data_IF_884742911471
#
_entry.id   IF_884742911471
#
_cell.length_a   1.000
_cell.length_b   1.000
_cell.length_c   1.000
_cell.angle_alpha   90.00
_cell.angle_beta   90.00
_cell.angle_gamma   90.00
#
_symmetry.space_group_name_H-M   'P 1'
#
loop_
_entity.id
_entity.type
_entity.pdbx_description
1 polymer ?
#
# COMPACT_ATOMS: atom_id res chain seq x y z
N UNK A 1 11.95 -20.05 9.64
CA UNK A 1 12.02 -18.03 9.99
C UNK A 1 11.42 -17.63 9.38
N UNK A 2 9.87 -16.73 10.42
CA UNK A 2 8.94 -16.16 9.48
C UNK A 2 8.99 -14.97 8.47
N UNK A 3 8.80 -14.76 7.61
CA UNK A 3 9.17 -13.66 6.47
C UNK A 3 10.10 -14.11 5.52
N UNK A 4 9.99 -15.59 5.51
CA UNK A 4 11.16 -16.41 4.39
C UNK A 4 10.39 -17.03 3.57
N UNK A 5 9.22 -16.90 3.30
CA UNK A 5 8.82 -18.14 2.02
C UNK A 5 8.69 -17.37 0.70
N UNK A 6 8.69 -18.20 -0.11
CA UNK A 6 9.28 -18.22 -1.19
C UNK A 6 7.91 -18.30 -2.35
N UNK A 7 7.73 -16.71 -2.85
CA UNK A 7 6.79 -16.24 -3.86
C UNK A 7 6.53 -17.02 -5.13
N UNK A 8 5.46 -17.97 -5.11
CA UNK A 8 4.98 -18.78 -6.45
C UNK A 8 3.94 -18.84 -6.67
N UNK A 9 3.19 -19.06 -7.88
CA UNK A 9 1.58 -19.19 -7.95
C UNK A 9 1.17 -20.33 -7.30
N UNK A 10 1.83 -21.59 -6.44
CA UNK A 10 1.01 -22.45 -5.51
C UNK A 10 1.05 -21.63 -3.96
N UNK A 11 2.09 -20.96 -4.00
CA UNK A 11 1.73 -19.83 -2.68
C UNK A 11 2.64 -18.24 -2.82
N UNK A 12 0.81 -17.15 -3.68
CA UNK A 12 1.02 -16.27 -3.75
C UNK A 12 1.18 -15.77 -2.80
N UNK A 13 1.83 -14.02 -3.13
CA UNK A 13 1.71 -13.19 -1.65
C UNK A 13 0.42 -12.02 -2.12
N UNK A 14 0.20 -11.98 -1.01
CA UNK A 14 -1.08 -11.31 -0.78
C UNK A 14 -0.68 -9.41 -0.69
N UNK A 15 -1.26 -8.75 -0.93
CA UNK A 15 -1.16 -6.80 -1.11
C UNK A 15 -2.79 -6.55 -0.83
N UNK A 16 -2.83 -6.26 0.06
CA UNK A 16 -4.41 -5.13 0.56
C UNK A 16 -4.26 -4.20 0.51
N UNK A 17 -4.53 -2.98 -0.13
CA UNK A 17 -4.74 -1.63 0.35
C UNK A 17 -5.54 -0.88 0.57
N UNK A 18 -5.70 -0.28 1.77
CA UNK A 18 -6.56 0.50 2.73
C UNK A 18 -6.44 2.20 2.05
N UNK A 19 -7.72 2.88 1.19
CA UNK A 19 -7.56 4.24 1.19
C UNK A 19 -8.59 4.40 1.50
N UNK A 20 -8.33 5.78 2.58
CA UNK A 20 -8.84 6.91 3.10
C UNK A 20 -9.39 7.27 1.78
N UNK A 21 -10.69 7.27 1.63
CA UNK A 21 -11.53 8.64 0.86
C UNK A 21 -12.55 9.31 1.04
N UNK A 22 -11.96 10.03 2.36
CA UNK A 22 -12.77 10.71 3.44
C UNK A 22 -12.28 12.12 2.45
N UNK A 23 -13.32 13.23 2.80
CA UNK A 23 -13.32 14.73 1.92
C UNK A 23 -12.01 15.44 2.26
N UNK A 24 -10.99 15.22 3.07
CA UNK A 24 -10.25 15.42 3.02
C UNK A 24 -8.88 15.56 2.20
N UNK A 25 -8.78 14.23 1.56
CA UNK A 25 -8.87 13.46 0.23
C UNK A 25 -8.54 14.80 -0.88
N UNK A 26 -9.45 15.31 -1.05
CA UNK A 26 -9.44 16.35 -1.89
C UNK A 26 -8.69 18.32 -1.75
N UNK A 27 -7.82 17.81 -0.65
CA UNK A 27 -6.94 19.07 -0.13
C UNK A 27 -5.98 18.84 -0.87
N UNK A 28 -4.71 19.54 -0.73
CA UNK A 28 -3.38 19.79 -2.06
C UNK A 28 -2.27 18.61 -1.17
N UNK A 29 -1.74 18.00 -1.40
CA UNK A 29 -0.45 17.41 -1.02
C UNK A 29 0.38 18.63 -0.90
N UNK A 30 1.31 18.04 0.31
CA UNK A 30 2.67 18.58 0.48
C UNK A 30 3.49 18.91 -0.42
N UNK A 31 3.87 20.44 -0.78
CA UNK A 31 4.75 20.42 -1.73
C UNK A 31 4.24 20.37 -3.19
N UNK A 32 2.86 20.17 -3.54
CA UNK A 32 1.99 20.30 -4.84
C UNK A 32 1.05 20.83 -4.64
N UNK A 33 1.13 21.85 -4.65
CA UNK A 33 -0.29 22.63 -4.55
C UNK A 33 -1.88 22.27 -5.90
N UNK A 34 -0.64 22.14 -7.00
CA UNK A 34 -1.97 21.72 -8.03
C UNK A 34 -2.30 20.17 -8.00
N UNK A 35 -2.45 19.61 -6.78
CA UNK A 35 -2.08 18.06 -6.70
C UNK A 35 -3.34 17.76 -6.05
N UNK A 36 -4.23 17.09 -6.09
CA UNK A 36 -4.97 16.86 -4.65
C UNK A 36 -4.06 15.42 -3.88
N UNK A 37 -4.27 14.73 -3.14
CA UNK A 37 -3.94 13.68 -2.15
C UNK A 37 -4.67 12.88 -2.73
N UNK A 38 -6.18 12.81 -3.22
CA UNK A 38 -6.57 11.71 -3.64
C UNK A 38 -6.06 11.48 -4.99
N UNK A 39 -5.87 12.23 -6.33
CA UNK A 39 -4.86 11.57 -7.02
C UNK A 39 -3.59 11.66 -6.96
N UNK A 40 -2.84 12.14 -5.82
CA UNK A 40 -1.75 10.96 -6.29
C UNK A 40 -1.49 10.27 -5.32
N UNK A 41 -2.32 9.39 -4.41
CA UNK A 41 -2.19 8.40 -4.35
C UNK A 41 -2.85 7.47 -4.90
N UNK A 42 -3.78 7.96 -6.23
CA UNK A 42 -4.55 7.11 -7.19
C UNK A 42 -3.14 6.89 -7.87
N UNK A 43 -2.46 7.85 -8.45
CA UNK A 43 -1.70 7.67 -9.45
C UNK A 43 -0.55 6.65 -8.98
N UNK A 44 0.45 7.04 -7.23
CA UNK A 44 1.14 6.26 -7.27
C UNK A 44 0.55 4.19 -6.91
N UNK A 45 -0.55 4.15 -6.39
CA UNK A 45 -1.30 2.85 -6.55
C UNK A 45 -1.04 2.14 -7.80
N UNK A 46 -1.77 3.18 -9.07
CA UNK A 46 -1.77 2.60 -10.01
C UNK A 46 -0.16 2.54 -11.02
N UNK A 47 1.06 2.39 -10.46
CA UNK A 47 2.00 2.22 -10.47
C UNK A 47 2.77 1.04 -9.84
N UNK A 48 2.21 1.24 -8.68
CA UNK A 48 2.62 0.07 -7.94
C UNK A 48 1.64 -1.08 -8.83
N UNK A 49 0.45 -1.45 -8.89
CA UNK A 49 0.21 -2.36 -9.68
C UNK A 49 0.34 -2.62 -11.33
N UNK A 50 0.80 -1.30 -11.80
CA UNK A 50 1.34 -1.87 -13.04
C UNK A 50 3.32 -2.55 -13.10
N UNK A 51 3.85 -2.08 -11.51
CA UNK A 51 5.04 -2.64 -11.33
C UNK A 51 4.88 -4.08 -10.86
N UNK A 52 4.13 -4.07 -10.07
CA UNK A 52 3.39 -5.65 -9.81
C UNK A 52 3.27 -6.69 -11.09
N UNK A 53 2.65 -6.34 -12.13
CA UNK A 53 2.16 -6.41 -13.30
C UNK A 53 3.38 -6.89 -14.44
N UNK A 54 4.19 -5.90 -14.55
CA UNK A 54 5.58 -5.94 -14.92
C UNK A 54 6.46 -7.36 -14.75
N UNK A 55 6.40 -7.40 -13.10
CA UNK A 55 7.26 -8.33 -12.27
C UNK A 55 6.85 -9.53 -12.66
N UNK A 56 5.83 -9.41 -12.96
CA UNK A 56 4.55 -11.19 -12.99
C UNK A 56 5.24 -11.79 -14.46
N UNK A 57 5.14 -10.25 -15.67
CA UNK A 57 5.52 -11.01 -17.04
C UNK A 57 6.53 -11.76 -17.23
N UNK A 58 5.73 -12.97 -18.35
CA UNK A 58 6.54 -13.96 -18.78
C UNK A 58 6.33 -14.49 -20.01
N UNK A 59 6.86 -15.15 -20.62
CA UNK A 59 6.84 -15.36 -22.29
C UNK A 59 5.46 -16.43 -22.40
N UNK A 60 5.50 -16.63 -21.30
CA UNK A 60 3.92 -17.23 -21.65
C UNK A 60 2.90 -16.74 -20.58
N UNK A 61 2.78 -15.44 -20.10
CA UNK A 61 2.20 -14.74 -19.79
C UNK A 61 2.33 -14.23 -18.69
N UNK A 62 1.25 -13.62 -17.97
CA UNK A 62 1.31 -12.92 -16.56
C UNK A 62 0.99 -14.25 -15.04
N UNK A 63 2.14 -14.68 -14.65
CA UNK A 63 1.79 -15.47 -13.40
C UNK A 63 1.39 -14.72 -12.40
N UNK A 64 0.38 -15.32 -11.71
CA UNK A 64 -0.03 -15.06 -10.50
C UNK A 64 0.54 -15.38 -9.33
N UNK A 65 1.78 -14.88 -9.21
CA UNK A 65 2.77 -14.25 -7.71
C UNK A 65 1.75 -13.59 -6.71
N UNK A 66 0.85 -12.94 -6.92
CA UNK A 66 0.37 -12.11 -6.48
C UNK A 66 -1.10 -11.90 -6.42
N UNK A 67 -1.68 -11.67 -5.52
CA UNK A 67 -3.48 -11.56 -5.33
C UNK A 67 -2.67 -9.98 -4.70
N UNK A 68 -3.69 -8.93 -5.30
CA UNK A 68 -4.18 -7.35 -4.80
C UNK A 68 -5.28 -7.15 -4.98
N UNK A 69 -5.48 -6.87 -3.32
CA UNK A 69 -7.10 -5.97 -3.46
C UNK A 69 -6.88 -4.57 -2.60
N UNK A 70 -8.04 -3.74 -3.18
CA UNK A 70 -8.17 -2.39 -2.52
C UNK A 70 -9.57 -2.18 -1.94
N UNK A 71 -9.21 -1.28 -0.76
CA UNK A 71 -10.57 -0.96 0.08
C UNK A 71 -10.51 -0.04 0.40
N UNK A 72 -11.60 0.44 -0.53
CA UNK A 72 -11.52 2.37 -0.22
C UNK A 72 -12.61 2.62 0.99
N UNK A 73 -12.19 3.93 1.86
CA UNK A 73 -13.17 3.98 3.14
C UNK A 73 -13.29 5.56 3.15
N UNK A 74 -14.53 5.91 2.60
CA UNK A 74 -14.82 7.51 2.17
C UNK A 74 -16.70 7.73 3.24
N UNK A 75 -17.04 6.74 3.90
CA UNK A 75 -18.41 6.93 4.60
C UNK A 75 -19.23 5.65 3.83
N UNK A 76 -18.78 4.89 3.70
CA UNK A 76 -19.01 3.54 3.21
C UNK A 76 -17.08 2.83 2.73
N UNK A 77 -17.51 1.47 3.06
CA UNK A 77 -16.64 0.40 2.14
C UNK A 77 -16.66 0.02 0.73
N UNK A 78 -16.00 0.40 -0.04
CA UNK A 78 -16.12 -0.37 -1.35
C UNK A 78 -14.74 -0.87 -1.75
N UNK A 79 -14.94 -2.16 -2.93
CA UNK A 79 -13.68 -2.90 -3.26
C UNK A 79 -13.18 -1.74 -4.73
N UNK A 80 -11.89 -1.54 -4.63
CA UNK A 80 -11.22 -1.04 -5.26
C UNK A 80 -10.82 -1.34 -7.05
N UNK A 81 -10.62 -2.52 -6.96
CA UNK A 81 -10.07 -2.73 -8.15
C UNK A 81 -11.06 -4.35 -9.08
N UNK A 82 -12.30 -3.67 -8.73
CA UNK A 82 -13.17 -4.70 -9.11
C UNK A 82 -13.88 -5.67 -8.21
N UNK A 83 -14.80 -6.55 -8.18
CA UNK A 83 -15.31 -7.15 -7.18
C UNK A 83 -16.23 -6.47 -6.10
N UNK A 84 -16.17 -7.39 -4.79
CA UNK A 84 -17.29 -7.20 -4.36
C UNK A 84 -16.43 -7.44 -2.46
N UNK A 85 -17.15 -6.59 -1.24
CA UNK A 85 -16.88 -6.77 0.09
C UNK A 85 -17.93 -7.94 0.72
N UNK A 86 -17.20 -8.90 1.33
CA UNK A 86 -15.64 -9.43 1.78
C UNK A 86 -15.28 -10.08 0.91
N UNK A 87 -16.17 -10.76 0.21
CA UNK A 87 -15.48 -12.39 -0.15
C UNK A 87 -14.69 -11.94 -2.00
N UNK A 88 -14.94 -11.10 -2.64
CA UNK A 88 -13.96 -10.72 -3.91
C UNK A 88 -13.14 -9.36 -3.93
N UNK A 89 -12.55 -9.12 -2.98
CA UNK A 89 -11.89 -8.26 -3.15
C UNK A 89 -9.93 -8.47 -3.64
N UNK A 90 -9.72 -9.70 -2.83
CA UNK A 90 -9.02 -10.40 -3.76
C UNK A 90 -8.88 -10.42 -5.28
N UNK A 91 -7.67 -9.60 -5.95
CA UNK A 91 -7.74 -9.84 -7.64
C UNK A 91 -5.98 -10.77 -7.85
N UNK A 92 -6.52 -11.96 -8.61
CA UNK A 92 -5.32 -12.58 -8.89
C UNK A 92 -4.86 -11.34 -10.24
N UNK A 93 -3.48 -11.00 -9.99
CA UNK A 93 -2.40 -10.34 -10.74
C UNK A 93 -2.46 -10.62 -12.51
N UNK A 94 -3.00 -11.21 -13.00
CA UNK A 94 -3.42 -11.66 -14.13
C UNK A 94 -4.39 -11.42 -14.43
N UNK A 95 -5.74 -11.38 -14.15
CA UNK A 95 -6.76 -10.61 -14.23
C UNK A 95 -6.86 -9.08 -14.04
N UNK A 96 -6.15 -8.52 -13.74
CA UNK A 96 -5.39 -7.00 -13.45
C UNK A 96 -4.84 -7.01 -14.90
N UNK A 97 -3.80 -7.57 -15.14
CA UNK A 97 -2.94 -7.60 -16.43
C UNK A 97 -4.14 -6.98 -17.61
N UNK A 98 -4.69 -8.05 -17.49
CA UNK A 98 -5.82 -8.52 -19.00
C UNK A 98 -6.98 -7.18 -18.73
N UNK A 99 -7.41 -6.61 -17.70
CA UNK A 99 -8.45 -5.31 -17.84
C UNK A 99 -8.50 -4.25 -16.55
N UNK A 100 -7.49 -3.40 -17.17
CA UNK A 100 -7.30 -2.29 -16.26
C UNK A 100 -8.52 -1.47 -16.85
N UNK A 101 -8.82 -0.33 -16.33
CA UNK A 101 -10.65 0.72 -16.25
C UNK A 101 -10.05 1.25 -17.78
N UNK A 102 -8.66 1.76 -17.95
CA UNK A 102 -8.61 2.63 -18.72
C UNK A 102 -7.05 2.44 -19.39
N UNK A 103 -6.76 2.75 -20.42
CA UNK A 103 -5.28 3.20 -20.60
C UNK A 103 -4.54 4.71 -21.05
N UNK A 104 -4.59 5.51 -20.23
CA UNK A 104 -4.26 6.34 -20.65
C UNK A 104 -2.69 6.97 -21.33
N UNK A 105 -3.27 7.66 -22.49
CA UNK A 105 -1.85 8.32 -23.21
C UNK A 105 -0.92 9.28 -22.17
N UNK A 106 0.00 9.27 -21.51
CA UNK A 106 0.54 10.46 -20.64
C UNK A 106 2.00 10.45 -21.10
N UNK A 107 1.98 12.18 -20.90
CA UNK A 107 3.64 12.83 -21.58
C UNK A 107 4.87 12.50 -20.25
N UNK A 108 5.31 12.26 -20.90
CA UNK A 108 6.83 12.25 -19.62
C UNK A 108 7.74 12.91 -20.26
N UNK A 109 8.65 13.49 -19.58
CA UNK A 109 9.95 14.74 -19.87
C UNK A 109 10.37 12.85 -19.42
N UNK A 110 11.54 13.13 -20.38
CA UNK A 110 12.83 12.34 -20.03
C UNK A 110 14.05 13.61 -20.50
N UNK A 111 15.27 13.15 -19.84
CA UNK A 111 16.66 13.72 -20.05
C UNK A 111 16.87 12.81 -21.41
N UNK A 112 17.77 13.99 -22.40
CA UNK A 112 18.12 13.58 -23.56
C UNK A 112 19.52 12.67 -23.69
N UNK A 113 20.01 12.75 -22.82
CA UNK A 113 21.15 12.48 -22.80
C UNK A 113 22.41 13.60 -23.04
N UNK A 114 21.83 14.84 -23.60
CA UNK A 114 22.60 16.46 -23.79
C UNK A 114 22.37 17.52 -23.09
N UNK A 115 21.27 17.30 -21.73
CA UNK A 115 21.36 18.01 -20.95
C UNK A 115 19.81 18.67 -20.84
N UNK A 116 19.20 18.02 -21.97
CA UNK A 116 17.95 18.69 -22.71
C UNK A 116 17.08 17.62 -21.97
N UNK A 117 15.23 18.00 -21.93
CA UNK A 117 14.61 17.15 -21.81
C UNK A 117 13.91 16.87 -23.18
N UNK A 118 13.02 15.69 -23.84
CA UNK A 118 11.91 15.22 -24.52
C UNK A 118 11.04 14.68 -23.84
N UNK A 119 9.85 15.43 -24.45
CA UNK A 119 8.31 14.56 -24.03
C UNK A 119 8.50 13.36 -25.12
N UNK A 120 8.16 12.32 -24.16
CA UNK A 120 8.00 10.86 -24.01
C UNK A 120 6.56 10.06 -24.22
N UNK A 121 5.97 10.11 -25.17
CA UNK A 121 3.97 9.40 -24.96
C UNK A 121 4.57 8.00 -23.83
N UNK A 122 3.71 8.20 -23.17
CA UNK A 122 3.76 6.82 -22.23
C UNK A 122 2.49 6.26 -21.88
N UNK A 123 2.41 4.63 -21.97
CA UNK A 123 1.17 4.32 -21.74
C UNK A 123 1.16 4.02 -20.10
N UNK A 124 -0.01 4.55 -19.78
CA UNK A 124 -0.50 4.46 -17.90
C UNK A 124 -1.66 3.81 -17.81
N UNK A 125 -1.66 2.30 -17.39
CA UNK A 125 -2.75 1.50 -17.13
C UNK A 125 -3.18 2.18 -15.77
N UNK A 126 -4.47 2.50 -15.82
CA UNK A 126 -5.65 2.89 -14.62
C UNK A 126 -5.97 1.93 -13.94
N UNK A 127 -6.34 1.17 -12.85
CA UNK A 127 -7.23 0.10 -12.25
C UNK A 127 -7.92 0.84 -10.85
N UNK A 128 -7.93 2.20 -10.63
CA UNK A 128 -8.61 3.04 -9.46
C UNK A 128 -8.24 4.46 -9.84
N UNK A 129 -9.67 4.83 -9.81
CA UNK A 129 -9.58 6.29 -10.00
C UNK A 129 -9.95 6.90 -8.36
N UNK A 130 -9.83 8.10 -8.20
CA UNK A 130 -9.30 9.13 -7.15
C UNK A 130 -10.46 9.51 -6.65
N UNK A 131 -10.82 9.15 -5.49
CA UNK A 131 -11.79 9.45 -4.71
C UNK A 131 -11.77 10.08 -3.28
N UNK A 132 -12.79 11.17 -3.11
CA UNK A 132 -12.54 11.98 -2.42
C UNK A 132 -13.73 12.09 -1.61
N UNK A 133 -14.90 11.61 -0.61
CA UNK A 133 -16.00 11.54 -0.58
C UNK A 133 -16.19 11.31 0.91
N UNK A 134 -17.12 12.01 2.06
CA UNK A 134 -17.78 11.46 3.10
C UNK A 134 -16.51 10.78 3.81
N UNK A 135 -16.84 10.37 5.50
CA UNK A 135 -15.98 10.13 6.70
C UNK A 135 -14.90 9.22 6.70
N UNK A 136 -13.56 9.28 7.03
CA UNK A 136 -13.13 8.41 7.18
C UNK A 136 -13.77 6.88 8.50
N UNK A 137 -14.16 6.07 7.69
CA UNK A 137 -14.05 5.18 8.43
C UNK A 137 -13.37 3.75 8.57
N UNK A 138 -12.30 4.37 9.33
CA UNK A 138 -10.50 3.42 9.04
C UNK A 138 -11.02 2.13 10.15
N UNK A 139 -11.88 1.95 11.44
CA UNK A 139 -12.15 0.91 12.06
C UNK A 139 -12.94 -0.30 11.06
N UNK A 140 -14.18 0.40 10.56
CA UNK A 140 -14.74 -1.13 9.43
C UNK A 140 -13.52 -1.24 8.22
N UNK A 141 -12.73 -0.63 7.94
CA UNK A 141 -12.09 -0.89 6.87
C UNK A 141 -10.40 -2.08 7.25
N UNK A 142 -10.14 -2.06 8.51
CA UNK A 142 -9.88 -2.82 9.49
C UNK A 142 -10.32 -4.29 9.49
N UNK A 143 -11.29 -4.19 10.00
CA UNK A 143 -12.19 -4.89 10.00
C UNK A 143 -12.85 -6.04 8.65
N UNK A 144 -13.14 -5.30 8.00
CA UNK A 144 -13.23 -5.86 6.22
C UNK A 144 -11.83 -6.52 5.80
N UNK A 145 -10.71 -5.93 6.47
CA UNK A 145 -9.35 -6.50 6.11
C UNK A 145 -8.55 -7.51 6.95
N UNK A 146 -9.25 -7.96 8.29
CA UNK A 146 -9.44 -9.17 8.90
C UNK A 146 -10.09 -10.15 8.36
N UNK A 147 -11.44 -10.09 8.03
CA UNK A 147 -12.21 -10.89 6.89
C UNK A 147 -11.50 -11.50 5.79
N UNK A 148 -10.90 -10.45 5.10
CA UNK A 148 -10.47 -10.55 3.38
C UNK A 148 -9.21 -11.50 3.44
N UNK A 149 -8.39 -11.20 4.84
CA UNK A 149 -7.24 -11.76 4.82
C UNK A 149 -7.01 -12.95 5.87
N UNK A 150 -7.90 -13.31 6.09
CA UNK A 150 -8.35 -14.63 6.96
C UNK A 150 -8.73 -15.58 6.09
N UNK A 151 -9.59 -15.24 4.97
CA UNK A 151 -9.71 -15.74 4.20
C UNK A 151 -8.97 -16.17 3.13
N UNK A 152 -7.86 -15.61 2.49
CA UNK A 152 -6.76 -15.86 1.96
C UNK A 152 -5.97 -16.86 2.27
N UNK A 153 -5.40 -16.25 3.82
CA UNK A 153 -4.99 -17.59 4.54
C UNK A 153 -4.83 -18.87 4.88
N UNK A 154 -6.53 -19.47 4.55
CA UNK A 154 -7.15 -20.44 4.71
C UNK A 154 -6.78 -21.16 3.58
N UNK A 155 -6.58 -20.31 2.50
CA UNK A 155 -6.75 -21.13 0.81
C UNK A 155 -5.25 -21.02 0.82
N UNK A 156 -4.21 -20.19 1.30
CA UNK A 156 -2.68 -20.53 1.13
C UNK A 156 -1.89 -20.04 2.44
N UNK A 157 -2.06 -21.36 3.13
CA UNK A 157 -1.11 -21.17 4.65
C UNK A 157 0.06 -21.10 4.48
N UNK A 158 0.79 -21.05 3.44
CA UNK A 158 1.88 -21.83 3.47
C UNK A 158 2.98 -20.36 2.80
N UNK A 159 1.94 -19.30 2.12
CA UNK A 159 2.08 -17.95 1.19
C UNK A 159 3.31 -17.16 2.41
N UNK A 160 3.93 -16.18 1.92
CA UNK A 160 4.28 -15.29 2.40
C UNK A 160 3.66 -14.79 2.94
N UNK A 161 3.86 -14.21 4.05
CA UNK A 161 2.35 -13.63 5.50
C UNK A 161 1.69 -12.45 4.74
N UNK A 162 0.66 -12.22 4.43
CA UNK A 162 -0.16 -10.76 3.58
C UNK A 162 0.30 -9.29 4.02
N UNK A 163 -0.03 -8.12 3.47
CA UNK A 163 0.82 -7.11 3.82
C UNK A 163 -0.73 -5.84 3.50
N UNK A 164 -0.93 -5.59 4.59
CA UNK A 164 -2.13 -4.85 4.28
C UNK A 164 -1.53 -2.66 4.40
N UNK A 165 -1.32 -2.19 3.76
CA UNK A 165 -0.52 -1.17 3.48
C UNK A 165 -2.26 -0.27 3.38
N UNK A 166 -1.92 1.08 5.23
CA UNK A 166 -2.95 1.61 4.84
C UNK A 166 -3.02 3.52 4.91
N UNK A 167 -3.53 3.93 3.60
CA UNK A 167 -2.67 5.69 3.17
C UNK A 167 -4.19 6.00 4.00
N UNK A 168 -4.01 7.09 4.54
CA UNK A 168 -4.88 7.98 5.39
C UNK A 168 -4.28 9.60 5.37
N UNK A 169 -5.07 10.37 5.24
CA UNK A 169 -4.63 11.99 5.55
C UNK A 169 -5.30 12.34 7.00
N UNK A 170 -6.41 11.72 7.51
CA UNK A 170 -7.45 11.92 8.49
C UNK A 170 -7.56 10.89 9.49
N UNK A 171 -8.13 11.56 10.93
CA UNK A 171 -8.39 10.52 11.93
C UNK A 171 -9.76 10.06 11.88
N UNK A 172 -9.49 9.12 12.32
CA UNK A 172 -10.57 8.17 12.30
C UNK A 172 -11.91 8.42 12.96
N UNK A 173 -13.10 8.45 12.59
CA UNK A 173 -14.18 9.05 12.56
C UNK A 173 -15.50 8.24 13.00
N UNK A 174 -15.22 7.14 12.74
CA UNK A 174 -16.02 6.01 13.45
C UNK A 174 -15.44 5.86 14.87
N UNK A 175 -15.02 4.10 14.81
CA UNK A 175 -14.92 3.40 16.56
C UNK A 175 -13.05 3.88 16.55
N UNK A 176 -12.54 3.10 17.70
CA UNK A 176 -10.96 3.13 17.72
C UNK A 176 -10.50 1.77 16.85
N UNK A 177 -9.64 2.08 15.91
CA UNK A 177 -9.35 0.99 15.10
C UNK A 177 -7.78 -0.01 15.92
N UNK A 178 -7.73 0.52 16.76
CA UNK A 178 -6.63 -0.28 17.16
C UNK A 178 -6.67 -1.63 18.02
N UNK A 179 -8.19 -2.13 18.45
CA UNK A 179 -8.17 -2.91 19.03
C UNK A 179 -8.21 -4.18 17.84
N UNK A 180 -8.76 -3.89 16.45
CA UNK A 180 -9.05 -4.17 15.29
C UNK A 180 -7.63 -4.86 14.42
N UNK A 181 -7.14 -3.52 14.42
CA UNK A 181 -5.36 -3.80 13.51
C UNK A 181 -4.77 -4.60 14.57
N UNK A 182 -5.01 -5.18 15.88
CA UNK A 182 -3.62 -5.31 17.01
C UNK A 182 -4.47 -7.33 16.77
N UNK A 183 -5.79 -7.22 16.48
CA UNK A 183 -6.22 -8.56 15.78
C UNK A 183 -5.66 -9.43 14.68
N UNK A 184 -5.72 -7.78 13.68
CA UNK A 184 -5.03 -8.58 12.10
C UNK A 184 -4.14 -8.76 12.22
N UNK A 185 -2.73 -8.10 13.04
CA UNK A 185 -1.42 -8.71 13.27
C UNK A 185 -1.15 -9.80 14.02
N UNK A 186 -2.25 -10.54 14.16
CA UNK A 186 -2.25 -12.23 14.68
C UNK A 186 -2.71 -12.60 14.23
N UNK A 187 -3.43 -12.66 12.77
CA UNK A 187 -3.48 -13.58 12.09
C UNK A 187 -2.24 -13.84 11.14
N UNK A 188 -2.09 -15.12 10.55
CA UNK A 188 -0.51 -15.48 10.11
C UNK A 188 -1.36 -16.98 9.80
N UNK A 189 -0.07 -17.51 8.50
CA UNK A 189 0.02 -18.52 8.45
C UNK A 189 1.40 -19.17 9.05
N UNK A 190 2.19 -20.30 8.09
CA UNK A 190 3.01 -20.85 8.58
C UNK A 190 4.39 -19.93 8.52
N UNK A 191 4.02 -19.01 7.37
CA UNK A 191 5.30 -18.12 7.82
C UNK A 191 5.59 -16.62 8.24
N UNK A 192 4.51 -16.42 9.20
CA UNK A 192 4.01 -15.79 10.11
C UNK A 192 3.15 -14.70 10.37
N UNK A 193 2.95 -13.93 10.81
CA UNK A 193 1.23 -13.18 10.69
C UNK A 193 1.68 -12.06 10.10
N UNK A 194 0.23 -11.02 9.58
CA UNK A 194 -0.08 -10.11 8.55
C UNK A 194 0.98 -9.02 9.15
N UNK A 195 1.40 -8.44 7.93
CA UNK A 195 2.11 -7.07 7.93
C UNK A 195 0.84 -6.11 8.08
N UNK A 196 0.84 -4.93 8.76
CA UNK A 196 -0.01 -3.90 8.89
C UNK A 196 0.85 -2.92 8.75
N UNK A 197 1.24 -1.88 7.82
CA UNK A 197 1.62 -0.86 7.48
C UNK A 197 0.73 0.38 7.41
N UNK A 198 1.52 1.80 7.80
CA UNK A 198 0.57 2.29 7.81
C UNK A 198 1.06 4.05 7.20
N UNK A 199 0.49 4.76 6.85
CA UNK A 199 0.90 5.91 5.66
C UNK A 199 0.26 7.40 6.40
N UNK A 200 0.30 8.19 7.03
CA UNK A 200 0.18 9.39 7.23
C UNK A 200 0.62 10.58 6.18
N UNK A 201 -0.65 10.88 5.14
CA UNK A 201 -0.71 12.12 4.26
C UNK A 201 -0.45 13.45 4.93
N UNK A 202 0.52 14.06 4.07
CA UNK A 202 0.04 15.88 4.93
C UNK A 202 0.00 16.59 3.70
N UNK A 203 -1.17 17.64 3.76
CA UNK A 203 -1.12 18.90 3.32
C UNK A 203 -0.04 19.87 3.61
N UNK A 204 0.72 19.69 4.81
CA UNK A 204 1.79 20.75 5.10
C UNK A 204 3.53 20.53 4.72
N UNK A 205 4.11 21.30 3.62
CA UNK A 205 5.58 20.74 3.72
C UNK A 205 6.37 20.52 4.38
N UNK A 206 6.04 18.95 5.56
CA UNK A 206 7.21 19.21 6.35
C UNK A 206 8.01 17.47 5.99
N UNK A 207 9.05 17.24 6.13
CA UNK A 207 10.04 16.66 6.13
C UNK A 207 9.07 14.92 6.29
N UNK A 208 9.14 14.16 5.32
CA UNK A 208 8.67 12.65 5.89
C UNK A 208 9.53 12.03 7.07
N UNK A 209 8.97 11.32 7.59
CA UNK A 209 9.23 10.88 8.61
C UNK A 209 9.41 8.83 8.80
N UNK A 210 10.41 8.52 8.09
CA UNK A 210 10.36 7.05 7.61
C UNK A 210 10.55 6.34 8.35
N UNK A 211 9.95 4.99 9.05
CA UNK A 211 9.97 3.63 9.82
C UNK A 211 10.65 4.05 11.21
N UNK A 212 10.25 5.06 12.16
CA UNK A 212 10.30 5.29 13.13
C UNK A 212 10.14 3.65 13.96
N UNK A 213 11.28 4.12 15.18
CA UNK A 213 11.36 2.71 16.44
C UNK A 213 10.32 3.31 17.64
N UNK A 214 10.74 4.72 18.20
CA UNK A 214 10.36 5.20 19.12
C UNK A 214 8.77 6.17 19.40
N UNK A 215 7.97 5.31 19.73
CA UNK A 215 6.81 6.55 19.94
C UNK A 215 6.90 7.87 20.89
N UNK A 216 7.76 8.12 21.86
CA UNK A 216 8.38 9.16 22.56
C UNK A 216 8.26 10.41 21.14
N UNK A 217 8.81 10.16 20.18
CA UNK A 217 8.91 11.11 18.82
C UNK A 217 8.13 11.81 18.45
N UNK A 218 6.61 11.16 18.70
CA UNK A 218 5.54 12.10 18.61
C UNK A 218 5.20 12.34 20.05
N UNK A 219 4.04 13.59 18.75
CA UNK A 219 3.71 14.47 20.61
C UNK A 219 1.59 14.09 20.42
N UNK A 220 1.03 13.70 19.14
CA UNK A 220 0.16 13.89 18.52
C UNK A 220 -0.60 12.40 19.19
N UNK A 221 -1.79 12.20 20.10
CA UNK A 221 -2.51 10.76 19.73
C UNK A 221 -2.24 9.75 17.99
N UNK A 222 -2.81 11.06 17.55
CA UNK A 222 -3.30 10.20 16.39
C UNK A 222 -1.96 9.45 15.39
N UNK A 223 -0.58 10.22 15.55
CA UNK A 223 0.41 9.43 14.98
C UNK A 223 0.67 8.25 16.06
N UNK A 224 0.75 8.51 17.05
CA UNK A 224 0.38 7.07 18.11
C UNK A 224 -0.36 5.74 17.84
N UNK A 225 -1.24 6.27 17.34
CA UNK A 225 -2.42 5.68 17.15
C UNK A 225 -1.71 4.40 15.89
N UNK A 226 -1.52 5.63 14.66
CA UNK A 226 -0.96 4.61 13.42
C UNK A 226 0.42 3.97 14.29
N UNK A 227 1.08 4.51 14.52
CA UNK A 227 2.39 3.75 15.33
C UNK A 227 2.17 2.58 15.96
N UNK A 228 1.39 2.34 16.80
CA UNK A 228 0.99 1.19 17.70
C UNK A 228 0.10 0.04 16.37
N UNK A 229 -0.16 0.68 15.88
CA UNK A 229 -1.23 -0.24 14.60
C UNK A 229 -0.18 -0.86 13.65
N UNK A 230 0.88 -0.18 13.55
CA UNK A 230 1.93 -0.34 12.37
C UNK A 230 3.05 -1.78 13.21
N UNK A 231 3.43 -2.54 12.16
CA UNK A 231 4.24 -3.81 12.61
C UNK A 231 5.01 -3.41 12.66
N UNK A 232 6.03 -4.04 13.46
CA UNK A 232 7.75 -4.15 12.98
C UNK A 232 7.84 -5.07 11.89
N UNK A 233 8.59 -3.85 11.19
CA UNK A 233 9.49 -4.43 10.04
C UNK A 233 10.49 -5.55 10.03
N UNK A 234 9.90 -6.71 9.07
CA UNK A 234 11.10 -7.78 9.26
C UNK A 234 12.61 -7.66 8.64
N UNK A 235 13.41 -8.59 8.71
CA UNK A 235 14.66 -8.21 8.58
C UNK A 235 15.26 -8.20 6.87
N UNK A 236 14.32 -8.62 6.60
CA UNK A 236 14.14 -8.05 5.08
C UNK A 236 13.77 -6.93 4.73
N UNK A 237 12.71 -6.21 5.33
CA UNK A 237 12.33 -5.06 4.58
C UNK A 237 13.14 -3.96 5.44
N UNK A 238 13.82 -4.33 7.02
CA UNK A 238 14.86 -3.22 6.98
C UNK A 238 16.57 -3.17 6.29
N UNK A 239 16.98 -4.27 5.56
CA UNK A 239 17.78 -4.32 5.03
C UNK A 239 17.25 -3.59 3.47
N UNK A 240 16.07 -3.57 2.88
CA UNK A 240 15.61 -3.39 1.87
C UNK A 240 15.57 -1.50 2.30
N UNK A 241 15.14 -0.90 3.19
CA UNK A 241 14.91 0.17 3.76
C UNK A 241 16.68 0.94 4.14
N UNK A 242 17.72 0.09 4.82
CA UNK A 242 18.83 0.82 4.33
C UNK A 242 19.72 0.88 3.30
N UNK A 243 19.23 -0.07 1.96
CA UNK A 243 19.73 -0.17 0.97
C UNK A 243 19.07 1.34 0.18
N UNK A 244 18.04 1.80 0.30
CA UNK A 244 17.54 3.03 -0.29
C UNK A 244 17.72 4.26 1.00
N UNK A 245 19.24 4.00 1.75
CA UNK A 245 19.58 5.45 2.07
C UNK A 245 18.41 5.40 3.88
N UNK A 246 17.75 4.80 4.10
CA UNK A 246 16.64 4.90 5.26
C UNK A 246 17.57 4.75 6.52
N UNK A 247 17.66 5.50 7.07
CA UNK A 247 18.44 5.29 8.65
C UNK A 247 17.53 4.51 9.89
N UNK A 248 17.54 3.40 9.02
CA UNK A 248 15.82 2.26 10.38
C UNK A 248 16.90 1.55 11.62
N UNK A 249 16.33 1.87 12.90
CA UNK A 249 16.86 0.77 13.76
C UNK A 249 16.24 -0.49 13.96
N UNK A 250 16.55 -1.34 15.00
CA UNK A 250 15.88 -2.32 15.56
C UNK A 250 14.56 -2.16 16.20
N UNK A 251 13.84 -2.59 15.64
CA UNK A 251 12.12 -2.38 16.14
C UNK A 251 11.35 -1.06 15.42
N UNK A 252 12.24 -0.77 14.64
CA UNK A 252 11.85 0.01 13.49
C UNK A 252 10.48 -0.72 12.64
N UNK A 253 8.83 0.26 13.15
CA UNK A 253 7.72 0.53 12.28
C UNK A 253 7.43 0.70 10.65
N UNK A 254 6.47 -0.33 10.21
CA UNK A 254 6.51 0.00 9.04
C UNK A 254 5.35 1.21 9.01
N UNK A 255 5.53 2.70 9.35
CA UNK A 255 4.81 3.78 9.62
C UNK A 255 5.54 4.65 9.05
N UNK A 256 5.03 5.51 8.14
CA UNK A 256 5.89 7.08 7.95
C UNK A 256 4.49 8.40 7.88
N UNK A 257 5.45 9.28 8.20
CA UNK A 257 4.29 10.54 8.59
C UNK A 257 4.82 11.53 8.07
N UNK A 258 4.01 12.41 7.88
CA UNK A 258 4.36 13.45 6.58
C UNK A 258 4.59 13.20 5.27
N UNK A 259 3.76 12.49 5.22
CA UNK A 259 3.80 11.67 3.82
C UNK A 259 3.78 13.22 2.49
N UNK A 260 4.92 12.71 1.69
CA UNK A 260 3.93 14.06 0.41
C UNK A 260 4.17 12.76 -0.50
N UNK A 261 4.27 13.22 -2.09
CA UNK A 261 3.79 12.22 -3.34
C UNK A 261 5.08 10.94 -3.28
N UNK A 262 6.48 11.56 -2.71
CA UNK A 262 7.30 10.79 -2.97
C UNK A 262 7.61 10.01 -2.12
N UNK A 263 7.33 10.16 -0.82
CA UNK A 263 6.73 9.35 0.17
C UNK A 263 6.09 7.89 0.17
N UNK A 264 4.52 8.22 -0.34
CA UNK A 264 3.82 7.68 -0.42
C UNK A 264 4.18 6.29 -1.83
N UNK A 265 5.12 7.23 -2.93
CA UNK A 265 6.03 6.23 -3.70
C UNK A 265 6.53 5.06 -3.00
N UNK A 266 7.53 5.72 -2.08
CA UNK A 266 8.71 5.01 -1.57
C UNK A 266 8.03 3.95 -0.52
N UNK A 267 6.99 4.01 -0.12
CA UNK A 267 6.12 3.44 0.89
C UNK A 267 5.84 1.75 -0.05
N UNK A 268 4.87 2.50 -0.89
CA UNK A 268 4.14 1.42 -1.40
C UNK A 268 5.18 0.37 -1.79
N UNK A 269 6.28 1.05 -2.39
CA UNK A 269 7.64 0.25 -2.87
C UNK A 269 8.16 -0.55 -2.18
N UNK A 270 8.88 -0.16 -1.10
CA UNK A 270 9.26 -0.63 -0.12
C UNK A 270 8.54 -1.55 0.70
N UNK A 271 7.43 -1.58 1.33
CA UNK A 271 6.03 -2.12 1.40
C UNK A 271 6.04 -3.35 1.06
N UNK A 272 6.19 -3.51 -0.45
CA UNK A 272 5.74 -4.66 -1.56
C UNK A 272 7.24 -5.04 -1.96
N UNK A 273 8.60 -4.62 -1.28
CA UNK A 273 9.49 -5.32 -1.73
C UNK A 273 10.36 -6.58 -1.76
N UNK A 274 9.80 -7.53 -1.13
CA UNK A 274 9.96 -9.08 -0.59
C UNK A 274 9.80 -9.59 -1.86
N UNK A 275 8.95 -9.19 -3.51
CA UNK A 275 8.99 -9.54 -4.66
C UNK A 275 10.51 -9.46 -5.45
N UNK A 276 11.34 -9.69 -5.08
CA UNK A 276 12.87 -9.74 -5.14
C UNK A 276 13.11 -11.42 -5.28
N UNK A 277 12.84 -12.12 -5.22
CA UNK A 277 13.26 -13.53 -5.09
C UNK A 277 11.76 -14.52 -6.10
N UNK A 278 11.21 -13.95 -6.78
CA UNK A 278 10.22 -14.38 -7.54
C UNK A 278 10.99 -15.60 -9.06
N UNK A 279 10.70 -16.83 -8.57
CA UNK A 279 11.11 -17.95 -9.38
C UNK A 279 9.69 -18.33 -9.91
#
# INVERSE_FOLDING_TARGET
>A
MPYSAEISRTNPACVLILIDQSKSMDEPFAGQPDKLKSEGVADAVNRLIQNMVLKCAKIDGVRDYFHVGLIGYGGELRAGLGGSLPDDVLVPISKLADKPLRVENRVRLVEDGEGGTIEQNVKFPVWYDPTARGRTLMNGAFEAAELVISSFILSYPESYPPMVLNITDGKPSDANPLPVANRLKKVGGSDGPVLVFNLLLSAEPKPPIYFIDDESLLLDTYSKLLFRMSSILPPKLVQAAKADGFPVNAGARGVVFNADLVAVVRFLDIGTRITTGLR
#
